data_IF_547350864085
#
_entry.id   IF_547350864085
#
_cell.length_a   1.000
_cell.length_b   1.000
_cell.length_c   1.000
_cell.angle_alpha   90.00
_cell.angle_beta   90.00
_cell.angle_gamma   90.00
#
_symmetry.space_group_name_H-M   'P 1'
#
loop_
_entity.id
_entity.type
_entity.pdbx_description
1 polymer ?
#
# COMPACT_ATOMS: atom_id res chain seq x y z
N UNK A 1 -4.98 -1.38 -12.60
CA UNK A 1 -3.33 -1.56 -12.99
C UNK A 1 -3.07 -1.63 -11.64
N UNK A 2 -2.21 -2.37 -11.29
CA UNK A 2 -1.66 -2.43 -9.69
C UNK A 2 0.15 -2.92 -9.61
N UNK A 3 -0.26 -1.68 -8.48
CA UNK A 3 1.79 -1.43 -8.26
C UNK A 3 2.24 -2.46 -7.78
N UNK A 4 2.89 -3.01 -8.78
CA UNK A 4 4.11 -4.21 -8.61
C UNK A 4 5.54 -3.65 -8.85
N UNK A 5 6.21 -4.67 -8.31
CA UNK A 5 7.98 -3.78 -7.78
C UNK A 5 8.62 -4.27 -9.64
N UNK A 6 7.99 -3.44 -10.70
CA UNK A 6 8.00 -3.85 -11.91
C UNK A 6 7.46 -2.67 -12.60
N UNK A 7 6.82 -1.62 -12.29
CA UNK A 7 6.46 -0.50 -12.82
C UNK A 7 7.55 0.38 -12.91
N UNK A 8 8.54 0.73 -11.76
CA UNK A 8 8.83 2.14 -11.36
C UNK A 8 10.41 2.33 -11.23
N UNK A 9 11.25 1.23 -11.49
CA UNK A 9 12.58 1.00 -10.87
C UNK A 9 13.75 0.55 -12.14
N UNK A 10 14.83 1.43 -12.32
CA UNK A 10 16.02 0.72 -12.60
C UNK A 10 16.62 0.38 -12.04
N UNK A 11 16.75 0.59 -10.40
CA UNK A 11 17.20 -0.10 -9.05
C UNK A 11 16.15 -0.56 -8.49
N UNK A 12 16.45 -1.82 -8.03
CA UNK A 12 15.71 -2.16 -6.95
C UNK A 12 15.84 -2.30 -5.67
N UNK A 13 16.01 -1.55 -5.20
CA UNK A 13 16.79 -0.81 -3.98
C UNK A 13 15.63 0.21 -2.85
N UNK A 14 14.94 0.84 -3.36
CA UNK A 14 13.82 1.67 -2.95
C UNK A 14 13.11 2.32 -3.80
N UNK A 15 11.64 2.72 -3.39
CA UNK A 15 11.11 4.07 -3.94
C UNK A 15 12.27 4.93 -3.42
N UNK A 16 12.36 6.16 -4.53
CA UNK A 16 12.66 7.42 -4.42
C UNK A 16 11.30 8.46 -4.59
N UNK A 17 11.50 9.70 -4.34
CA UNK A 17 10.50 10.10 -4.35
C UNK A 17 9.95 11.04 -5.53
N UNK A 18 10.90 10.94 -6.43
CA UNK A 18 10.98 11.12 -7.44
C UNK A 18 10.22 10.13 -8.46
N UNK A 19 10.59 9.07 -8.22
CA UNK A 19 9.94 7.76 -9.17
C UNK A 19 8.36 7.86 -8.61
N UNK A 20 7.97 7.91 -7.52
CA UNK A 20 6.61 7.84 -6.83
C UNK A 20 6.05 9.46 -7.66
N UNK A 21 6.76 10.09 -8.25
CA UNK A 21 6.15 11.58 -8.72
C UNK A 21 5.69 10.89 -10.30
N UNK A 22 6.57 10.99 -10.87
CA UNK A 22 6.69 9.97 -11.91
C UNK A 22 5.83 9.49 -12.47
N UNK A 23 5.25 8.45 -11.34
CA UNK A 23 4.73 7.60 -11.51
C UNK A 23 3.18 8.33 -12.16
N UNK A 24 3.16 9.19 -10.66
CA UNK A 24 1.50 10.16 -10.44
C UNK A 24 1.50 10.92 -11.30
N UNK A 25 2.39 11.44 -12.04
CA UNK A 25 2.24 12.24 -13.39
C UNK A 25 1.71 11.59 -14.43
N UNK A 26 2.32 10.26 -14.84
CA UNK A 26 2.24 9.32 -15.86
C UNK A 26 0.60 8.66 -15.68
N UNK A 27 0.09 8.28 -14.61
CA UNK A 27 -0.56 6.93 -14.21
C UNK A 27 -1.84 7.45 -13.31
N UNK A 28 -1.73 8.56 -12.52
CA UNK A 28 -2.16 9.03 -11.18
C UNK A 28 -2.33 8.15 -10.51
N UNK A 29 -3.23 8.55 -8.87
CA UNK A 29 -2.59 8.74 -8.02
C UNK A 29 -2.06 6.97 -7.43
N UNK A 30 -1.10 6.68 -6.33
CA UNK A 30 -0.34 5.80 -6.72
C UNK A 30 -1.22 4.86 -5.10
N UNK A 31 -1.88 5.50 -4.47
CA UNK A 31 -3.18 4.53 -3.87
C UNK A 31 -4.35 5.55 -3.99
N UNK A 32 -5.72 4.83 -3.89
CA UNK A 32 -7.14 5.28 -4.19
C UNK A 32 -8.02 4.15 -3.71
N UNK A 33 -9.21 5.08 -3.78
CA UNK A 33 -10.28 4.36 -3.54
C UNK A 33 -11.75 4.51 -4.37
N UNK A 34 -12.21 3.01 -4.59
CA UNK A 34 -13.65 3.48 -5.26
C UNK A 34 -14.42 2.46 -4.86
N UNK A 35 -15.65 2.72 -5.32
CA UNK A 35 -16.74 1.84 -4.40
C UNK A 35 -17.80 1.27 -5.65
N UNK A 36 -17.86 0.25 -5.48
CA UNK A 36 -18.95 -0.97 -6.76
C UNK A 36 -19.90 -1.07 -5.93
N UNK A 37 -21.40 -1.19 -6.17
CA UNK A 37 -22.32 -2.23 -5.38
C UNK A 37 -22.23 -2.42 -3.85
N UNK A 38 -21.60 -1.60 -3.46
CA UNK A 38 -21.52 -1.29 -1.84
C UNK A 38 -20.58 -2.65 -1.53
N UNK A 39 -19.90 -2.46 -2.19
CA UNK A 39 -18.43 -2.99 -1.54
C UNK A 39 -16.93 -1.45 -2.03
N UNK A 40 -16.23 -1.17 -0.80
CA UNK A 40 -15.22 -0.52 -1.18
C UNK A 40 -13.76 -1.01 -1.18
N UNK A 41 -13.35 -0.50 -2.76
CA UNK A 41 -12.05 -1.05 -2.93
C UNK A 41 -10.83 0.05 -2.60
N UNK A 42 -9.55 -0.77 -2.17
CA UNK A 42 -8.73 -0.02 -1.95
C UNK A 42 -7.69 -0.50 -2.63
N UNK A 43 -7.46 0.47 -3.58
CA UNK A 43 -5.92 -0.06 -4.01
C UNK A 43 -4.47 0.88 -3.14
N UNK A 44 -3.60 0.09 -2.69
CA UNK A 44 -2.30 0.36 -1.93
C UNK A 44 -0.77 0.64 -2.74
N UNK A 45 -0.21 1.97 -2.85
CA UNK A 45 1.44 1.42 -3.19
C UNK A 45 2.07 0.50 -2.29
N UNK A 46 2.15 -0.59 -2.26
CA UNK A 46 2.57 -1.96 -1.34
C UNK A 46 4.16 -1.58 -1.19
N UNK A 47 4.81 -1.05 -2.56
CA UNK A 47 6.08 -0.89 -2.20
C UNK A 47 6.63 0.30 -1.16
N UNK A 48 5.75 1.09 -0.95
CA UNK A 48 6.10 1.92 0.00
C UNK A 48 6.05 1.40 1.76
N UNK A 49 5.38 0.36 1.64
CA UNK A 49 5.15 -0.53 3.01
C UNK A 49 5.73 -1.80 2.64
N UNK A 50 6.76 -1.71 1.95
CA UNK A 50 7.66 -3.11 1.65
C UNK A 50 9.38 -2.73 2.05
N UNK A 51 10.17 -3.65 2.82
CA UNK A 51 11.49 -2.86 2.68
C UNK A 51 12.37 -3.16 1.55
N UNK A 52 13.26 -2.60 1.72
CA UNK A 52 13.79 -0.98 2.34
C UNK A 52 12.88 0.06 2.40
N UNK A 53 12.45 0.77 3.42
CA UNK A 53 11.39 1.76 3.38
C UNK A 53 12.28 3.38 3.38
N UNK A 54 12.00 4.09 2.83
CA UNK A 54 12.93 5.32 2.89
C UNK A 54 11.69 6.25 3.10
N UNK A 55 10.55 6.73 2.56
CA UNK A 55 9.60 7.30 2.64
C UNK A 55 8.56 7.00 3.63
N UNK A 56 8.91 7.16 5.04
CA UNK A 56 8.15 6.91 5.84
C UNK A 56 7.18 7.56 6.33
N UNK A 57 7.00 9.01 5.67
CA UNK A 57 6.28 9.65 6.29
C UNK A 57 4.52 9.31 5.41
N UNK A 58 5.02 9.38 3.61
CA UNK A 58 4.15 8.72 2.55
C UNK A 58 3.97 7.40 2.64
N UNK A 59 4.69 6.43 3.63
CA UNK A 59 4.13 5.24 3.98
C UNK A 59 2.96 5.28 5.11
N UNK A 60 2.98 6.06 6.27
CA UNK A 60 2.37 6.50 7.21
C UNK A 60 0.80 7.37 6.51
N UNK A 61 0.87 7.66 5.83
CA UNK A 61 0.10 9.04 5.33
C UNK A 61 -0.69 7.61 4.34
N UNK A 62 -0.28 7.25 3.30
CA UNK A 62 -1.05 5.67 2.99
C UNK A 62 -2.29 5.09 4.03
N UNK A 63 -1.32 4.60 5.36
CA UNK A 63 -2.02 3.80 5.95
C UNK A 63 -2.97 5.09 6.72
N UNK A 64 -2.68 5.73 7.03
CA UNK A 64 -3.61 6.72 7.96
C UNK A 64 -5.01 6.87 6.51
N UNK A 65 -4.71 6.57 5.46
CA UNK A 65 -6.10 6.94 4.16
C UNK A 65 -6.52 5.57 4.30
N UNK A 66 -6.33 4.30 4.46
CA UNK A 66 -6.89 3.02 4.78
C UNK A 66 -7.77 2.71 5.54
N UNK A 67 -6.91 3.57 7.13
CA UNK A 67 -7.85 3.36 8.21
C UNK A 67 -9.04 4.45 8.23
N UNK A 68 -9.01 5.64 8.07
CA UNK A 68 -10.01 6.26 7.39
C UNK A 68 -10.99 5.80 6.05
N UNK A 69 -10.66 4.95 5.24
CA UNK A 69 -11.48 4.68 4.51
C UNK A 69 -12.18 2.77 4.95
N UNK A 70 -11.57 2.32 6.03
CA UNK A 70 -11.87 1.20 6.49
C UNK A 70 -12.92 1.21 7.71
N UNK A 71 -12.55 2.89 8.53
CA UNK A 71 -13.98 2.95 9.33
C UNK A 71 -14.91 4.20 9.04
N UNK A 72 -15.13 4.29 7.55
CA UNK A 72 -16.47 4.93 7.07
C UNK A 72 -18.03 3.50 6.86
N UNK A 73 -18.76 3.59 8.01
CA UNK A 73 -19.80 2.88 8.18
C UNK A 73 -20.96 2.49 7.41
N UNK A 74 -20.69 3.58 5.92
CA UNK A 74 -20.98 3.19 4.92
C UNK A 74 -21.21 2.30 4.49
N UNK A 75 -19.54 1.62 3.86
CA UNK A 75 -19.37 0.46 3.61
C UNK A 75 -19.55 -0.84 4.10
N UNK A 76 -20.17 -1.83 3.46
CA UNK A 76 -20.85 -3.38 4.64
C UNK A 76 -19.50 -4.23 4.12
N UNK A 77 -18.59 -4.07 3.01
CA UNK A 77 -17.32 -5.20 2.59
C UNK A 77 -16.35 -3.93 1.93
N UNK A 78 -14.97 -4.24 2.40
CA UNK A 78 -13.87 -3.52 2.23
C UNK A 78 -13.23 -4.69 1.16
N UNK A 79 -12.42 -4.30 -0.16
CA UNK A 79 -11.32 -5.18 -0.71
C UNK A 79 -10.15 -4.22 -0.96
N UNK A 80 -9.16 -5.03 -0.14
CA UNK A 80 -7.50 -4.24 0.15
C UNK A 80 -7.15 -4.94 -1.92
N UNK A 81 -6.57 -4.12 -2.45
CA UNK A 81 -5.53 -4.57 -3.50
C UNK A 81 -4.14 -3.76 -3.54
N UNK A 82 -3.22 -5.01 -3.10
CA UNK A 82 -1.93 -4.91 -3.39
C UNK A 82 -1.51 -5.67 -3.93
N UNK A 83 0.29 -5.59 -4.45
CA UNK A 83 1.03 -6.56 -4.93
C UNK A 83 1.79 -7.40 -4.16
N UNK A 84 2.53 -6.50 -3.31
CA UNK A 84 2.68 -7.40 -2.22
C UNK A 84 1.56 -8.00 -0.83
N UNK A 85 2.08 -9.26 -0.63
CA UNK A 85 0.77 -9.97 0.45
C UNK A 85 1.25 -9.55 1.37
N UNK A 86 -0.10 -9.27 2.95
CA UNK A 86 0.18 -8.94 3.85
C UNK A 86 1.85 -9.76 5.06
N UNK A 87 1.25 -10.56 4.75
CA UNK A 87 2.26 -11.84 5.09
C UNK A 87 2.33 -13.14 4.37
N UNK A 88 3.47 -13.87 4.14
CA UNK A 88 3.71 -15.23 3.80
C UNK A 88 2.83 -16.51 4.18
N UNK A 89 3.05 -16.09 5.15
CA UNK A 89 2.27 -18.02 5.90
C UNK A 89 1.53 -17.35 6.68
N UNK A 90 1.78 -16.60 7.97
CA UNK A 90 1.20 -16.45 9.29
C UNK A 90 1.59 -15.33 9.11
N UNK A 91 0.76 -14.17 9.84
CA UNK A 91 0.37 -12.81 10.37
C UNK A 91 1.54 -12.28 11.70
N UNK A 92 2.08 -13.42 12.20
CA UNK A 92 2.96 -13.55 13.24
C UNK A 92 3.82 -13.68 12.70
N UNK A 93 4.50 -13.50 11.82
CA UNK A 93 6.18 -14.35 11.11
C UNK A 93 6.48 -12.56 11.08
N UNK A 94 8.35 -12.71 11.08
CA UNK A 94 8.92 -12.13 11.08
C UNK A 94 9.45 -11.17 9.95
N UNK A 95 9.36 -9.63 9.95
CA UNK A 95 9.61 -8.88 8.95
C UNK A 95 10.47 -9.25 7.46
N UNK A 96 9.58 -9.38 6.44
CA UNK A 96 10.89 -9.83 5.11
C UNK A 96 10.79 -8.70 4.19
N UNK A 97 11.54 -9.07 3.14
CA UNK A 97 11.56 -8.43 2.01
C UNK A 97 10.43 -8.89 1.07
N UNK A 98 9.71 -9.82 1.33
CA UNK A 98 8.38 -10.24 0.53
C UNK A 98 7.01 -9.91 0.89
N UNK A 99 7.06 -9.45 1.86
CA UNK A 99 5.75 -8.95 2.54
C UNK A 99 5.77 -7.26 3.17
N UNK A 100 4.31 -6.82 3.47
CA UNK A 100 4.54 -5.67 3.80
C UNK A 100 5.27 -5.19 5.26
N UNK A 101 5.58 -4.52 5.79
CA UNK A 101 5.96 -4.66 7.25
C UNK A 101 4.89 -4.65 8.00
N UNK A 102 5.19 -5.48 9.17
CA UNK A 102 4.20 -5.36 10.33
C UNK A 102 3.98 -4.80 11.25
N UNK A 103 4.47 -3.39 11.51
CA UNK A 103 4.39 -1.63 11.31
C UNK A 103 2.96 -1.34 11.11
N UNK A 104 3.01 -1.40 10.10
CA UNK A 104 1.66 -1.33 8.70
C UNK A 104 0.61 -2.39 9.01
N UNK A 105 0.75 -3.66 9.31
CA UNK A 105 -0.36 -4.32 9.33
C UNK A 105 -1.35 -4.38 10.47
N UNK A 106 -0.77 -4.06 11.53
CA UNK A 106 -1.76 -3.78 12.58
C UNK A 106 -1.18 -2.25 13.08
N UNK A 107 -1.39 -0.98 12.40
CA UNK A 107 -0.71 0.11 13.12
C UNK A 107 -1.41 0.30 14.36
N UNK A 108 -0.82 0.83 15.64
CA UNK A 108 -1.09 0.73 17.25
C UNK A 108 -1.91 1.99 17.23
N UNK A 109 -3.44 2.28 17.14
CA UNK A 109 -3.85 3.65 17.82
C UNK A 109 -3.42 4.34 18.88
#
# INVERSE_FOLDING_TARGET
MGFGNHDVAFDRISPDQESIDRYRENFGPDYYAFSHQNIRFLVINSTLLTPPNTLLKEAWDQVAFVEHEAMNAKYERIVLLSHHPLFIKHPDEADSNWSIEKKYQNPST
#
